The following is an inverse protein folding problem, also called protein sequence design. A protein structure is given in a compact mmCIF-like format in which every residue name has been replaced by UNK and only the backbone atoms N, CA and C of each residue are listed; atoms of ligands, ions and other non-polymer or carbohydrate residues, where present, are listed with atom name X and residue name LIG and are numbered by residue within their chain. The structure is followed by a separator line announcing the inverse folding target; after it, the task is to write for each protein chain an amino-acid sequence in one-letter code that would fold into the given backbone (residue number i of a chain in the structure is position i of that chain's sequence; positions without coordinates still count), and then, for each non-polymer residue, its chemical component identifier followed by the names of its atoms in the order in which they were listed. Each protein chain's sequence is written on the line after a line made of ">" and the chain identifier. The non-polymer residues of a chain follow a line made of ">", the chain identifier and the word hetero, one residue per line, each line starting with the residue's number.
data_IF_475319060371
#
_entry.id   IF_475319060371
#
_cell.length_a   1.000
_cell.length_b   1.000
_cell.length_c   1.000
_cell.angle_alpha   90.00
_cell.angle_beta   90.00
_cell.angle_gamma   90.00
#
_symmetry.space_group_name_H-M   'P 1'
#
loop_
_entity.id
_entity.type
_entity.pdbx_description
1 polymer ?
#
# COMPACT_ATOMS: atom_id res chain seq x y z
N UNK A 1 -36.43 26.30 -10.65
CA UNK A 1 -35.10 26.35 -11.49
C UNK A 1 -34.23 25.64 -10.60
N UNK A 2 -33.67 24.45 -9.95
CA UNK A 2 -32.90 24.14 -8.97
C UNK A 2 -31.20 24.26 -10.20
N UNK A 3 -30.52 25.47 -9.97
CA UNK A 3 -29.07 25.63 -10.54
C UNK A 3 -28.65 24.10 -9.81
N UNK A 4 -28.33 23.36 -11.19
CA UNK A 4 -26.77 22.24 -10.79
C UNK A 4 -25.21 23.44 -10.17
N UNK A 5 -24.99 23.73 -8.91
CA UNK A 5 -24.14 24.13 -8.66
C UNK A 5 -22.89 22.64 -8.71
N UNK A 6 -22.15 22.92 -9.61
CA UNK A 6 -21.05 22.34 -10.06
C UNK A 6 -20.15 22.14 -8.63
N UNK A 7 -19.95 21.18 -8.20
CA UNK A 7 -19.75 20.88 -6.73
C UNK A 7 -18.56 20.92 -6.06
N UNK A 8 -17.58 22.02 -7.43
CA UNK A 8 -16.05 22.57 -6.87
C UNK A 8 -16.01 24.21 -7.19
N UNK A 9 -17.22 24.68 -7.42
CA UNK A 9 -17.17 26.15 -7.22
C UNK A 9 -17.00 26.83 -6.10
N UNK A 10 -15.93 27.62 -6.43
CA UNK A 10 -15.25 28.72 -5.33
C UNK A 10 -14.16 27.73 -4.36
N UNK A 11 -13.35 26.84 -5.18
CA UNK A 11 -12.15 25.96 -4.65
C UNK A 11 -11.19 26.99 -5.07
N UNK A 12 -10.95 27.26 -6.14
CA UNK A 12 -9.31 28.28 -5.91
C UNK A 12 -9.40 29.50 -5.11
N UNK A 13 -10.60 30.60 -4.65
CA UNK A 13 -10.79 31.20 -4.29
C UNK A 13 -9.81 30.71 -2.27
N UNK A 14 -10.97 29.85 -2.19
CA UNK A 14 -11.03 29.37 -1.07
C UNK A 14 -9.41 28.62 -0.65
N UNK A 15 -8.84 27.61 -1.44
CA UNK A 15 -7.29 27.23 -1.51
C UNK A 15 -6.82 28.36 -1.27
N UNK A 16 -6.87 29.38 -2.06
CA UNK A 16 -5.78 30.38 -1.38
C UNK A 16 -5.89 31.39 -0.47
N UNK A 17 -7.24 31.44 0.15
CA UNK A 17 -7.20 31.89 1.63
C UNK A 17 -6.97 30.79 2.31
N UNK A 18 -6.84 29.85 2.34
CA UNK A 18 -6.55 28.70 3.07
C UNK A 18 -5.16 28.34 3.44
N UNK A 19 -4.40 28.18 2.43
CA UNK A 19 -2.98 28.72 1.83
C UNK A 19 -2.52 29.71 2.77
N UNK A 20 -3.09 30.84 2.52
CA UNK A 20 -2.11 32.04 3.21
C UNK A 20 -2.37 31.98 4.95
N UNK A 21 -3.43 30.78 5.19
CA UNK A 21 -3.42 30.67 6.68
C UNK A 21 -2.47 30.28 7.17
N UNK A 22 -3.10 28.83 6.67
CA UNK A 22 -2.64 27.31 7.62
C UNK A 22 -1.52 26.59 6.95
N UNK A 23 -0.69 27.43 6.09
CA UNK A 23 0.24 26.59 5.26
C UNK A 23 1.77 27.32 6.42
N UNK A 24 1.30 28.38 7.01
CA UNK A 24 2.67 28.72 8.08
C UNK A 24 2.54 27.48 9.26
N UNK A 25 1.65 26.58 9.35
CA UNK A 25 1.41 25.41 10.07
C UNK A 25 2.88 24.01 9.85
N UNK A 26 2.83 24.21 8.51
CA UNK A 26 4.03 23.33 7.86
C UNK A 26 5.17 23.34 8.48
N UNK A 27 5.35 25.18 9.11
CA UNK A 27 6.88 25.32 9.15
C UNK A 27 7.58 24.58 10.71
N UNK A 28 6.86 24.25 11.29
CA UNK A 28 7.47 23.13 12.48
C UNK A 28 7.78 22.05 11.74
N UNK A 29 7.02 21.31 11.22
CA UNK A 29 6.71 20.23 10.27
C UNK A 29 7.76 20.16 9.36
N UNK A 30 8.43 20.82 8.60
CA UNK A 30 9.03 21.08 7.44
C UNK A 30 10.81 21.37 8.27
N UNK A 31 10.88 22.00 9.46
CA UNK A 31 11.98 21.86 10.23
C UNK A 31 12.27 20.62 10.91
N UNK A 32 11.76 20.25 11.55
CA UNK A 32 11.90 19.18 12.02
C UNK A 32 12.24 17.94 10.96
N UNK A 33 11.50 18.02 10.06
CA UNK A 33 12.09 16.99 9.13
C UNK A 33 13.15 17.20 8.23
N UNK A 34 13.44 18.38 7.91
CA UNK A 34 14.83 18.93 7.44
C UNK A 34 15.64 18.69 8.54
N UNK A 35 15.58 19.10 10.10
CA UNK A 35 17.12 18.75 10.62
C UNK A 35 16.92 17.57 10.66
N UNK A 36 16.19 16.22 10.69
CA UNK A 36 16.37 15.24 10.81
C UNK A 36 17.12 14.71 9.72
N UNK A 37 16.83 14.77 8.23
CA UNK A 37 17.77 14.28 7.24
C UNK A 37 19.58 14.80 7.36
N UNK A 38 19.12 16.68 7.46
CA UNK A 38 20.75 17.47 7.27
C UNK A 38 21.65 16.83 8.36
N UNK A 39 21.13 16.63 9.56
CA UNK A 39 21.77 16.49 10.73
C UNK A 39 22.30 15.07 10.87
N UNK A 40 21.71 14.13 10.09
CA UNK A 40 22.14 13.11 9.79
C UNK A 40 23.59 12.91 8.69
N UNK A 41 23.53 13.25 7.61
CA UNK A 41 24.61 13.64 6.79
C UNK A 41 25.40 14.29 7.51
N UNK A 42 25.40 14.90 8.28
CA UNK A 42 26.65 15.95 8.77
C UNK A 42 27.21 15.38 10.37
N UNK A 43 26.58 14.70 10.79
CA UNK A 43 26.66 13.90 12.10
C UNK A 43 27.70 12.72 11.83
N UNK A 44 27.13 12.29 11.00
CA UNK A 44 28.09 11.16 10.02
C UNK A 44 28.91 11.10 9.78
N UNK A 45 29.43 12.05 8.63
CA UNK A 45 30.46 12.56 8.40
C UNK A 45 31.75 13.09 9.44
N UNK A 46 31.07 13.77 10.24
CA UNK A 46 31.75 13.89 11.76
C UNK A 46 32.65 12.45 12.52
N UNK A 47 31.51 12.01 13.31
CA UNK A 47 31.26 10.84 13.85
C UNK A 47 31.95 9.47 13.49
N UNK A 48 31.69 9.57 12.25
CA UNK A 48 32.19 8.25 11.34
C UNK A 48 33.38 8.44 10.41
N UNK A 49 34.34 9.32 10.47
CA UNK A 49 35.72 9.22 9.44
C UNK A 49 36.17 8.22 9.00
N UNK A 50 36.68 7.11 9.32
CA UNK A 50 37.08 5.79 9.10
C UNK A 50 36.05 4.51 8.85
N UNK A 51 36.71 4.00 7.92
CA UNK A 51 35.97 2.71 7.53
C UNK A 51 35.80 1.47 8.92
N UNK A 52 37.01 1.66 9.84
CA UNK A 52 36.27 0.85 10.93
C UNK A 52 35.27 1.23 12.07
N UNK A 53 35.47 2.53 12.04
CA UNK A 53 34.01 3.32 12.77
C UNK A 53 32.73 2.98 12.19
N UNK A 54 32.69 2.92 10.74
CA UNK A 54 31.23 2.50 10.32
C UNK A 54 31.13 0.93 10.51
N UNK A 55 32.20 0.56 10.44
CA UNK A 55 31.67 -1.49 10.67
C UNK A 55 31.92 -1.68 11.73
N UNK A 56 31.55 -0.95 13.09
CA UNK A 56 31.42 -1.30 14.08
C UNK A 56 29.56 -0.46 14.23
N UNK A 57 29.85 0.50 13.67
CA UNK A 57 27.98 1.16 13.63
C UNK A 57 27.23 -0.33 12.99
N UNK A 58 27.20 -0.44 11.88
CA UNK A 58 27.05 -1.54 11.16
C UNK A 58 26.28 -3.16 12.32
N UNK A 59 27.93 -3.58 12.71
CA UNK A 59 28.23 -4.47 13.48
C UNK A 59 26.64 -4.60 14.91
N UNK A 60 27.22 -2.86 15.30
CA UNK A 60 25.96 -2.29 16.81
C UNK A 60 24.88 -2.16 16.36
N UNK A 61 24.27 -1.33 15.45
CA UNK A 61 23.43 -1.01 15.39
C UNK A 61 22.19 -1.74 14.05
N UNK A 62 23.06 -2.18 13.45
CA UNK A 62 22.42 -3.20 12.25
C UNK A 62 21.99 -4.62 12.48
N UNK A 63 22.66 -4.77 14.04
CA UNK A 63 22.56 -6.23 14.49
C UNK A 63 21.36 -5.99 15.32
N UNK A 64 20.54 -4.75 15.65
CA UNK A 64 19.94 -4.65 16.71
C UNK A 64 18.48 -4.82 16.52
N UNK A 65 17.37 -5.66 16.82
CA UNK A 65 15.90 -5.83 16.26
C UNK A 65 15.35 -5.01 16.68
N UNK A 66 15.91 -4.22 17.92
CA UNK A 66 14.82 -2.94 18.37
C UNK A 66 14.14 -2.32 17.25
N UNK A 67 15.95 -1.18 16.69
CA UNK A 67 16.04 -0.44 15.79
C UNK A 67 15.55 -1.24 15.10
N UNK A 68 15.91 -2.28 14.28
CA UNK A 68 15.05 -2.69 13.14
C UNK A 68 13.97 -2.57 12.92
N UNK A 69 13.00 -2.73 14.11
CA UNK A 69 11.59 -2.30 14.00
C UNK A 69 11.01 -1.63 13.60
N UNK A 70 11.50 -0.24 14.58
CA UNK A 70 11.34 1.43 14.59
C UNK A 70 11.85 1.63 12.86
N UNK A 71 13.05 1.81 12.79
CA UNK A 71 13.63 2.49 11.56
C UNK A 71 13.97 1.34 10.13
N UNK A 72 13.48 -0.07 10.27
CA UNK A 72 13.67 -0.55 9.27
C UNK A 72 15.16 -1.45 9.46
N UNK A 73 15.44 -2.57 8.58
CA UNK A 73 16.66 -3.20 8.06
C UNK A 73 17.74 -1.83 7.69
N UNK A 74 19.26 -2.47 8.50
CA UNK A 74 20.03 -1.70 8.17
C UNK A 74 21.05 -1.64 7.50
N UNK A 75 20.79 -1.73 5.93
CA UNK A 75 21.67 -2.35 5.01
C UNK A 75 22.45 -1.53 4.40
N UNK A 76 22.92 -0.87 4.39
CA UNK A 76 23.87 -0.01 4.04
C UNK A 76 24.55 1.35 4.67
N UNK A 77 24.99 0.93 5.99
CA UNK A 77 25.29 2.18 7.35
C UNK A 77 26.69 2.32 6.96
N UNK A 78 27.57 1.96 5.79
CA UNK A 78 28.79 1.99 5.47
C UNK A 78 28.98 3.53 4.38
N UNK A 79 27.64 4.32 4.05
CA UNK A 79 27.37 5.22 3.08
C UNK A 79 26.73 6.12 4.35
N UNK A 80 27.11 7.77 3.41
CA UNK A 80 26.62 8.93 4.16
C UNK A 80 24.99 8.64 3.98
N UNK A 81 24.64 8.06 2.79
CA UNK A 81 23.45 8.46 1.96
C UNK A 81 22.20 7.57 2.49
N UNK A 82 23.25 6.06 3.29
CA UNK A 82 22.76 5.33 3.68
C UNK A 82 21.98 5.01 5.19
N UNK A 83 23.25 5.35 5.74
CA UNK A 83 22.55 5.87 7.17
C UNK A 83 21.60 6.43 6.99
N UNK A 84 21.79 7.88 6.62
CA UNK A 84 20.34 9.13 6.53
C UNK A 84 19.25 8.49 6.05
N UNK A 85 19.17 7.45 5.05
CA UNK A 85 17.89 6.85 4.50
C UNK A 85 17.58 5.96 5.44
N UNK A 86 18.35 5.43 6.08
CA UNK A 86 17.87 4.16 7.64
C UNK A 86 16.90 5.06 8.59
N UNK A 87 18.00 6.23 9.04
CA UNK A 87 17.71 7.23 9.85
C UNK A 87 16.12 7.76 9.77
N UNK A 88 16.50 8.64 8.73
CA UNK A 88 15.33 9.99 8.43
C UNK A 88 14.01 8.79 7.71
N UNK A 89 14.15 8.14 6.76
CA UNK A 89 12.20 7.35 6.02
C UNK A 89 11.80 7.12 7.28
N UNK A 90 11.79 6.18 8.19
CA UNK A 90 11.01 6.00 8.95
C UNK A 90 10.19 7.14 9.72
N UNK A 91 10.90 7.65 10.65
CA UNK A 91 10.51 9.41 11.05
C UNK A 91 9.89 10.02 10.56
N UNK A 92 10.87 10.42 9.50
CA UNK A 92 10.69 11.62 8.70
C UNK A 92 9.10 10.88 7.98
N UNK A 93 8.97 9.81 6.90
CA UNK A 93 8.07 9.51 6.83
C UNK A 93 6.43 9.87 7.89
N UNK A 94 6.50 9.14 9.12
CA UNK A 94 5.54 9.15 10.15
C UNK A 94 5.30 10.41 10.40
N UNK A 95 6.40 11.30 10.62
CA UNK A 95 6.02 13.34 11.01
C UNK A 95 5.23 13.76 9.97
N UNK A 96 5.86 13.49 8.92
CA UNK A 96 5.24 13.96 7.35
C UNK A 96 3.48 14.03 7.38
N UNK A 97 2.94 12.14 7.75
CA UNK A 97 1.94 11.56 7.49
C UNK A 97 0.90 12.31 8.25
N UNK A 98 1.43 12.59 10.19
CA UNK A 98 0.87 13.74 11.50
C UNK A 98 1.15 15.04 10.71
N UNK A 99 1.59 15.20 10.31
CA UNK A 99 1.39 16.71 9.74
C UNK A 99 -0.11 17.19 8.52
N UNK A 100 0.20 15.98 7.20
CA UNK A 100 -1.01 15.97 6.75
C UNK A 100 -2.10 15.74 7.37
N UNK A 101 -2.11 14.47 8.00
CA UNK A 101 -3.56 14.62 8.91
C UNK A 101 -3.99 15.67 9.90
N UNK A 102 -3.11 16.42 10.43
CA UNK A 102 -3.66 17.27 11.60
C UNK A 102 -4.04 18.92 10.55
N UNK A 103 -3.49 18.54 9.29
CA UNK A 103 -3.98 20.30 8.53
C UNK A 103 -5.09 19.83 7.58
N UNK A 104 -6.06 18.40 7.03
CA UNK A 104 -7.13 17.98 6.43
C UNK A 104 -7.94 17.95 7.52
N UNK A 105 -7.58 17.18 8.66
CA UNK A 105 -9.03 17.32 10.03
C UNK A 105 -9.22 19.02 10.54
N UNK A 106 -7.82 19.44 10.58
CA UNK A 106 -8.20 20.77 11.02
C UNK A 106 -9.26 21.60 9.82
N UNK A 107 -8.92 21.67 8.78
CA UNK A 107 -9.01 22.45 7.54
C UNK A 107 -11.05 21.83 7.31
N UNK A 108 -10.99 20.71 8.03
CA UNK A 108 -12.83 19.50 7.68
C UNK A 108 -13.42 20.02 9.14
N UNK A 109 -13.48 18.97 9.77
CA UNK A 109 -13.66 18.88 10.66
C UNK A 109 -13.78 19.85 12.24
N UNK A 110 -12.00 20.39 11.79
CA UNK A 110 -11.70 21.43 13.07
C UNK A 110 -12.64 22.71 12.72
N UNK A 111 -13.24 23.18 11.50
CA UNK A 111 -13.66 24.47 11.00
C UNK A 111 -15.50 24.08 11.32
N UNK A 112 -15.88 22.63 11.17
CA UNK A 112 -17.18 22.51 11.84
C UNK A 112 -17.71 22.74 13.57
N UNK A 113 -16.40 21.52 14.01
CA UNK A 113 -16.42 22.03 15.49
C UNK A 113 -16.34 23.64 15.93
N UNK A 114 -16.38 24.71 15.29
CA UNK A 114 -15.70 25.75 15.50
C UNK A 114 -16.82 26.60 15.17
N UNK A 115 -17.94 25.81 14.56
CA UNK A 115 -18.92 26.82 14.02
C UNK A 115 -18.57 27.64 12.56
N UNK A 116 -17.40 27.79 12.36
CA UNK A 116 -16.49 28.48 10.85
C UNK A 116 -17.39 27.93 9.64
N UNK A 117 -17.48 26.46 9.80
CA UNK A 117 -18.11 25.97 8.50
C UNK A 117 -19.75 26.82 8.07
N UNK A 118 -20.70 26.87 8.61
CA UNK A 118 -21.59 27.55 8.63
C UNK A 118 -21.62 28.79 8.18
N UNK A 119 -20.28 29.77 8.30
CA UNK A 119 -20.30 31.09 8.30
C UNK A 119 -19.71 30.79 6.45
N UNK A 120 -19.16 29.66 6.09
CA UNK A 120 -18.26 29.39 4.95
C UNK A 120 -19.63 28.52 3.91
N UNK A 121 -20.90 27.93 4.70
CA UNK A 121 -21.49 27.85 3.62
C UNK A 121 -22.68 28.39 3.25
N UNK A 122 -22.69 29.87 4.12
CA UNK A 122 -23.64 30.50 3.65
C UNK A 122 -23.41 31.65 2.16
N UNK A 123 -21.94 31.33 2.05
CA UNK A 123 -21.12 32.02 0.64
C UNK A 123 -21.68 31.07 -0.57
N UNK A 124 -21.41 31.10 -1.50
CA UNK A 124 -21.96 30.18 -3.23
C UNK A 124 -20.86 29.44 -3.38
N UNK A 125 -20.76 28.63 -2.29
CA UNK A 125 -19.42 27.50 -2.53
C UNK A 125 -20.25 25.89 -2.58
N UNK A 126 -19.45 25.57 -3.76
CA UNK A 126 -20.21 24.55 -4.31
C UNK A 126 -19.61 22.99 -2.82
N UNK A 127 -20.72 21.95 -2.36
CA UNK A 127 -20.31 21.27 -1.36
C UNK A 127 -19.29 20.23 -1.12
N UNK A 128 -18.46 19.98 -1.80
CA UNK A 128 -17.03 19.26 -2.21
C UNK A 128 -15.81 20.53 -1.76
N UNK A 129 -15.83 21.61 -2.14
CA UNK A 129 -14.47 22.66 -2.05
C UNK A 129 -14.18 22.21 -1.14
N UNK A 130 -14.83 22.67 0.40
CA UNK A 130 -14.21 22.44 1.27
C UNK A 130 -12.94 20.93 1.53
N UNK A 131 -13.75 20.09 1.26
CA UNK A 131 -13.00 18.68 1.31
C UNK A 131 -11.98 18.64 0.39
N UNK A 132 -12.47 19.23 -0.95
CA UNK A 132 -10.84 18.75 -1.73
C UNK A 132 -10.14 20.15 -1.72
N UNK A 133 -10.19 21.45 -0.93
CA UNK A 133 -9.18 22.26 -0.77
C UNK A 133 -8.23 21.71 1.04
N UNK A 134 -8.94 21.23 1.39
CA UNK A 134 -8.10 20.63 2.80
C UNK A 134 -7.16 19.35 2.01
N UNK A 135 -7.56 18.34 1.23
CA UNK A 135 -6.86 17.67 0.74
C UNK A 135 -5.38 18.29 0.41
N UNK A 136 -6.34 19.07 -0.58
CA UNK A 136 -4.95 20.08 -1.51
C UNK A 136 -3.59 20.87 -0.49
N UNK A 137 -4.36 21.53 0.64
CA UNK A 137 -3.37 21.48 1.60
C UNK A 137 -2.88 20.93 2.13
N UNK A 138 -3.34 19.66 2.24
CA UNK A 138 -2.30 18.25 2.85
C UNK A 138 -1.21 18.07 2.02
N UNK A 139 -1.57 18.04 0.63
CA UNK A 139 -0.41 17.55 -0.24
C UNK A 139 0.40 18.31 -0.57
N UNK A 140 -0.50 20.14 -0.95
CA UNK A 140 0.79 21.29 -0.93
C UNK A 140 1.92 20.98 0.25
N UNK A 141 1.27 20.76 1.50
CA UNK A 141 2.35 20.91 2.37
C UNK A 141 3.31 19.73 2.53
N UNK A 142 3.15 18.57 2.54
CA UNK A 142 3.58 17.42 2.63
C UNK A 142 4.91 17.89 0.74
N UNK A 143 4.38 18.37 -0.45
CA UNK A 143 4.94 18.29 -1.19
C UNK A 143 6.59 19.45 -0.33
N UNK A 144 5.87 20.93 0.20
CA UNK A 144 6.48 21.56 1.04
C UNK A 144 7.86 20.76 1.64
N UNK A 145 7.19 19.84 2.45
CA UNK A 145 8.19 19.31 3.14
C UNK A 145 9.02 18.51 2.67
N UNK A 146 8.91 17.54 1.41
CA UNK A 146 10.03 16.99 0.88
C UNK A 146 10.75 18.13 0.04
N UNK A 147 10.13 18.95 -0.83
CA UNK A 147 11.12 19.49 -1.49
C UNK A 147 12.41 20.41 -0.47
N UNK A 148 12.11 21.01 0.40
CA UNK A 148 12.62 21.60 1.32
C UNK A 148 13.47 21.03 1.78
N UNK A 149 13.35 19.42 2.47
CA UNK A 149 14.36 18.95 2.88
C UNK A 149 15.26 17.98 2.12
N UNK A 150 14.80 17.68 0.77
CA UNK A 150 15.45 17.92 -0.85
C UNK A 150 16.54 18.86 -0.35
N UNK A 151 16.30 19.49 -0.75
CA UNK A 151 17.52 21.46 -1.23
C UNK A 151 18.22 21.65 0.16
N UNK A 152 18.01 21.22 1.26
CA UNK A 152 18.56 21.55 2.72
C UNK A 152 19.72 20.04 2.45
N UNK A 153 19.01 18.60 1.94
CA UNK A 153 19.72 17.90 2.18
C UNK A 153 21.08 17.74 1.71
N UNK A 154 20.76 18.14 0.04
CA UNK A 154 21.74 18.47 -0.94
C UNK A 154 22.90 19.41 -0.94
N UNK A 155 22.31 20.95 -0.26
CA UNK A 155 23.17 21.83 0.00
C UNK A 155 24.09 21.10 1.13
N UNK A 156 23.84 20.11 1.97
CA UNK A 156 24.67 19.59 2.67
C UNK A 156 25.78 18.41 2.16
N UNK A 157 25.71 18.86 0.99
CA UNK A 157 26.87 17.47 0.44
C UNK A 157 26.31 15.94 0.04
N UNK A 158 25.03 15.72 0.31
CA UNK A 158 24.54 14.59 0.28
C UNK A 158 24.28 14.13 -1.47
N UNK A 159 24.10 12.73 -1.95
CA UNK A 159 24.13 12.46 -2.89
C UNK A 159 22.54 12.60 -3.43
N UNK A 160 22.37 13.15 -4.89
CA UNK A 160 21.27 13.40 -5.38
C UNK A 160 20.39 12.14 -5.35
N UNK A 161 20.37 11.23 -5.66
CA UNK A 161 19.64 10.32 -6.41
C UNK A 161 18.96 9.60 -4.72
N UNK A 162 19.95 9.10 -3.82
CA UNK A 162 19.23 8.92 -2.63
C UNK A 162 18.14 10.01 -2.13
N UNK A 163 18.57 11.24 -1.78
CA UNK A 163 17.96 12.47 -1.08
C UNK A 163 16.91 12.60 -2.01
N UNK A 164 16.58 12.73 -3.32
CA UNK A 164 15.49 12.61 -4.10
C UNK A 164 14.68 11.67 -3.81
N UNK A 165 14.74 10.63 -4.10
CA UNK A 165 13.95 9.70 -3.55
C UNK A 165 13.28 9.32 -2.04
N UNK A 166 14.12 9.75 -1.30
CA UNK A 166 13.85 9.99 0.34
C UNK A 166 12.65 11.08 0.34
N UNK A 167 13.35 12.43 0.16
CA UNK A 167 12.20 13.39 -0.34
C UNK A 167 11.04 12.98 -0.93
N UNK A 168 10.57 12.09 -1.76
CA UNK A 168 9.59 11.70 -2.29
C UNK A 168 8.60 10.78 -1.54
N UNK A 169 9.44 10.02 -1.04
CA UNK A 169 8.96 9.36 -0.14
C UNK A 169 8.31 9.66 1.05
N UNK A 170 8.68 11.05 1.28
CA UNK A 170 8.06 11.50 2.65
C UNK A 170 6.28 12.47 2.23
N UNK A 171 6.64 13.17 0.83
CA UNK A 171 5.37 13.79 0.27
C UNK A 171 4.68 12.64 -0.41
N UNK A 172 4.89 11.49 -0.73
CA UNK A 172 4.15 10.13 -1.55
C UNK A 172 3.46 9.59 -0.07
N UNK A 173 4.12 9.50 1.39
CA UNK A 173 3.51 9.44 2.76
C UNK A 173 2.21 10.53 3.38
N UNK A 174 2.73 11.61 3.11
CA UNK A 174 1.81 12.60 3.36
C UNK A 174 0.59 12.75 2.06
N UNK A 175 0.50 12.50 0.72
CA UNK A 175 -0.24 12.34 -0.28
C UNK A 175 -1.29 11.47 0.52
N UNK A 176 -0.80 9.90 1.07
CA UNK A 176 -1.64 9.59 1.26
C UNK A 176 -2.44 9.05 2.62
N UNK A 177 -1.41 10.02 3.66
CA UNK A 177 -2.08 10.49 4.86
C UNK A 177 -3.23 11.52 4.64
N UNK A 178 -2.92 12.36 3.40
CA UNK A 178 -3.75 13.55 3.65
C UNK A 178 -5.32 12.54 3.13
N UNK A 179 -5.44 11.66 2.29
CA UNK A 179 -6.62 10.64 1.96
C UNK A 179 -7.02 10.42 2.68
N UNK A 180 -5.82 9.65 3.74
CA UNK A 180 -6.89 8.97 4.74
C UNK A 180 -7.69 9.18 5.58
N UNK A 181 -6.65 10.86 5.74
CA UNK A 181 -7.46 12.17 6.90
C UNK A 181 -8.90 12.45 6.10
N UNK A 182 -8.65 12.57 4.89
CA UNK A 182 -10.43 13.13 4.69
C UNK A 182 -11.07 11.67 4.50
N UNK A 183 -10.76 10.54 4.55
CA UNK A 183 -12.11 9.42 4.53
C UNK A 183 -12.21 9.67 6.01
N UNK A 184 -11.11 9.91 7.05
CA UNK A 184 -11.43 9.66 8.66
C UNK A 184 -12.28 10.81 8.76
N UNK A 185 -12.32 11.90 8.43
CA UNK A 185 -13.05 12.90 8.42
C UNK A 185 -14.35 12.82 8.29
N UNK A 186 -14.88 12.02 6.85
CA UNK A 186 -16.61 11.23 6.79
C UNK A 186 -16.80 10.74 7.79
N UNK A 187 -16.20 9.93 8.36
CA UNK A 187 -16.93 8.77 9.09
C UNK A 187 -16.55 9.46 11.13
N UNK A 188 -15.46 9.97 11.32
CA UNK A 188 -15.87 10.72 12.37
C UNK A 188 -16.65 11.74 12.96
N UNK A 189 -17.21 11.82 14.06
CA UNK A 189 -18.22 12.93 13.95
C UNK A 189 -17.67 14.13 14.79
N UNK A 190 -16.40 14.33 14.96
CA UNK A 190 -15.48 15.51 15.62
C UNK A 190 -14.15 15.59 15.10
N UNK A 191 -13.47 16.53 15.16
CA UNK A 191 -12.04 16.83 14.70
C UNK A 191 -11.27 15.97 15.95
N UNK A 192 -11.25 15.52 16.80
CA UNK A 192 -10.77 14.60 17.51
C UNK A 192 -10.94 13.02 17.15
N UNK A 193 -12.11 12.65 16.89
CA UNK A 193 -12.15 11.43 16.42
C UNK A 193 -11.84 11.17 15.16
N UNK A 194 -12.24 11.80 14.68
CA UNK A 194 -11.01 12.07 12.94
C UNK A 194 -9.73 11.51 13.32
N UNK A 195 -9.25 12.82 13.81
CA UNK A 195 -7.69 12.57 14.09
C UNK A 195 -6.93 11.11 14.99
N UNK A 196 -7.81 10.71 15.62
CA UNK A 196 -7.83 9.42 16.44
C UNK A 196 -7.42 8.29 15.10
N UNK A 197 -9.05 8.45 15.18
CA UNK A 197 -9.00 7.26 13.72
C UNK A 197 -7.80 7.18 12.54
N UNK A 198 -7.24 8.78 12.16
CA UNK A 198 -6.32 8.59 10.75
C UNK A 198 -4.75 8.53 11.32
N UNK A 199 -4.44 8.78 12.39
CA UNK A 199 -3.20 9.00 13.15
C UNK A 199 -3.22 7.32 14.02
N UNK A 200 -4.15 6.15 13.99
CA UNK A 200 -4.31 5.32 14.73
C UNK A 200 -4.28 4.16 13.64
N UNK A 201 -4.38 4.94 12.17
CA UNK A 201 -4.33 3.94 10.82
C UNK A 201 -2.60 3.90 10.23
N UNK A 202 -2.18 5.77 10.91
CA UNK A 202 -0.92 5.56 10.84
C UNK A 202 -0.02 5.25 11.20
N UNK A 203 -0.09 5.03 12.72
CA UNK A 203 0.63 4.00 13.36
C UNK A 203 0.24 2.51 13.44
N UNK A 204 -0.60 2.08 13.07
CA UNK A 204 -0.91 0.68 12.42
C UNK A 204 -0.17 0.47 11.36
N UNK A 205 -0.03 1.24 9.93
CA UNK A 205 1.01 1.09 9.00
C UNK A 205 2.40 1.05 9.55
N UNK A 206 2.66 2.10 10.25
CA UNK A 206 4.03 2.23 10.92
C UNK A 206 4.51 1.22 11.37
N UNK A 207 4.55 0.61 12.29
CA UNK A 207 4.31 -0.64 13.17
C UNK A 207 4.29 -1.78 11.93
N UNK A 208 3.09 -1.93 11.25
CA UNK A 208 3.29 -3.15 10.28
C UNK A 208 4.44 -3.06 9.18
N UNK A 209 4.98 -1.61 8.83
CA UNK A 209 6.24 -1.79 7.92
C UNK A 209 7.30 -2.35 8.92
N UNK A 210 7.39 -1.52 10.01
CA UNK A 210 8.97 -2.09 11.18
C UNK A 210 8.58 -4.02 10.86
N UNK A 211 7.82 -4.19 11.39
CA UNK A 211 7.36 -5.80 11.14
C UNK A 211 7.53 -6.31 9.75
N UNK A 212 7.66 -6.01 9.10
CA UNK A 212 7.34 -6.50 7.76
C UNK A 212 9.10 -6.30 6.99
N UNK A 213 9.70 -5.24 7.61
CA UNK A 213 11.00 -5.15 7.32
C UNK A 213 12.00 -5.65 7.93
N UNK A 214 12.04 -5.74 9.13
CA UNK A 214 12.39 -6.42 10.13
C UNK A 214 12.68 -7.72 10.39
N UNK A 215 12.10 -8.73 9.84
CA UNK A 215 11.68 -9.93 10.18
C UNK A 215 12.23 -10.27 8.52
N UNK A 216 13.70 -11.22 9.09
CA UNK A 216 13.90 -12.13 7.78
C UNK A 216 13.63 -13.37 7.35
N UNK A 217 12.35 -14.06 7.85
CA UNK A 217 11.45 -14.50 7.72
C UNK A 217 10.38 -13.77 7.33
N UNK A 218 10.57 -13.83 5.95
CA UNK A 218 8.86 -13.19 5.61
C UNK A 218 7.73 -14.20 5.30
N UNK A 219 7.84 -15.17 5.43
CA UNK A 219 6.58 -15.78 5.81
C UNK A 219 5.88 -15.60 7.18
N UNK A 220 6.43 -15.71 8.11
CA UNK A 220 5.78 -15.72 9.32
C UNK A 220 5.02 -14.08 9.51
N UNK A 221 5.71 -13.57 9.01
CA UNK A 221 5.49 -11.81 8.75
C UNK A 221 4.28 -11.31 8.38
N UNK A 222 3.71 -12.35 6.99
CA UNK A 222 2.70 -12.17 6.47
C UNK A 222 1.76 -12.82 7.11
N UNK A 223 1.82 -13.84 7.53
CA UNK A 223 0.98 -15.29 8.10
C UNK A 223 0.60 -13.68 9.36
N UNK A 224 0.91 -13.00 9.98
CA UNK A 224 0.27 -12.30 11.59
C UNK A 224 0.07 -10.98 10.43
N UNK A 225 0.25 -10.39 9.28
CA UNK A 225 0.13 -9.55 8.41
C UNK A 225 -1.63 -9.67 7.95
N UNK A 226 -1.89 -11.02 7.94
CA UNK A 226 -3.01 -11.44 6.75
C UNK A 226 -3.69 -11.71 8.13
N UNK A 227 -3.43 -12.22 9.59
CA UNK A 227 -4.26 -12.13 10.34
C UNK A 227 -4.90 -11.05 10.83
N UNK A 228 -4.58 -9.89 10.37
CA UNK A 228 -4.72 -8.45 11.25
C UNK A 228 -5.98 -7.84 9.82
N UNK A 229 -5.49 -8.09 8.56
CA UNK A 229 -6.11 -7.97 7.77
C UNK A 229 -7.69 -8.68 7.57
N UNK A 230 -7.03 -9.86 7.50
CA UNK A 230 -8.69 -10.44 7.56
C UNK A 230 -10.08 -10.57 8.93
N UNK A 231 -9.28 -9.87 10.27
CA UNK A 231 -10.17 -9.37 10.72
C UNK A 231 -10.55 -8.03 10.16
N UNK A 232 -9.53 -6.89 10.01
CA UNK A 232 -10.49 -5.71 9.71
C UNK A 232 -10.99 -5.94 8.87
N UNK A 233 -10.77 -6.54 7.54
CA UNK A 233 -11.63 -7.26 5.92
C UNK A 233 -12.77 -7.36 6.47
N UNK A 234 -12.84 -8.46 7.51
CA UNK A 234 -14.02 -9.54 7.73
C UNK A 234 -15.07 -8.30 8.82
N UNK A 235 -14.96 -7.44 9.79
CA UNK A 235 -15.18 -6.82 10.23
C UNK A 235 -15.84 -5.29 9.60
N UNK A 236 -15.08 -4.97 8.48
CA UNK A 236 -15.74 -3.95 7.29
C UNK A 236 -17.25 -5.00 7.05
N UNK A 237 -16.69 -6.26 6.18
CA UNK A 237 -17.98 -7.39 5.32
C UNK A 237 -19.15 -6.98 6.49
N UNK A 238 -18.80 -7.12 7.71
CA UNK A 238 -19.94 -7.90 8.60
C UNK A 238 -20.86 -6.59 8.75
N UNK A 239 -19.89 -5.21 8.61
CA UNK A 239 -20.90 -3.78 9.39
C UNK A 239 -21.48 -3.23 8.02
N UNK A 240 -21.75 -3.80 6.46
CA UNK A 240 -21.93 -3.58 5.75
C UNK A 240 -23.64 -3.01 5.68
N UNK A 241 -24.15 -4.11 6.07
CA UNK A 241 -25.64 -3.74 6.77
C UNK A 241 -26.07 -2.42 7.17
N UNK A 242 -25.21 -1.93 8.44
CA UNK A 242 -25.30 -1.17 8.74
C UNK A 242 -25.03 0.24 8.28
N UNK A 243 -23.95 0.07 7.44
CA UNK A 243 -23.47 1.12 6.74
C UNK A 243 -24.36 1.53 5.42
N UNK A 244 -25.19 0.76 4.83
CA UNK A 244 -26.15 0.86 3.69
C UNK A 244 -27.80 1.45 4.79
N UNK A 245 -27.88 1.15 5.60
CA UNK A 245 -28.68 1.79 6.51
C UNK A 245 -29.02 2.74 6.79
N UNK A 246 -27.64 3.24 7.16
CA UNK A 246 -27.11 4.55 7.49
C UNK A 246 -27.65 5.63 6.56
N UNK A 247 -27.09 5.51 5.82
CA UNK A 247 -26.90 5.86 3.84
C UNK A 247 -27.37 5.51 3.06
N UNK A 248 -28.73 6.19 2.34
CA UNK A 248 -28.98 5.59 1.29
C UNK A 248 -28.51 6.29 0.04
N UNK A 249 -27.71 7.21 0.22
CA UNK A 249 -26.48 7.74 -0.72
C UNK A 249 -26.06 6.78 -0.94
N UNK A 250 -25.60 6.54 -0.14
CA UNK A 250 -24.00 5.46 -0.36
C UNK A 250 -25.09 3.68 -0.53
N UNK A 251 -25.59 3.51 -0.30
CA UNK A 251 -26.73 2.38 -1.00
C UNK A 251 -26.41 2.49 -2.60
N UNK A 252 -27.25 3.71 -2.98
CA UNK A 252 -27.43 4.36 -4.49
C UNK A 252 -26.44 4.16 -5.33
N UNK A 253 -24.99 4.98 -4.30
CA UNK A 253 -23.44 4.64 -5.10
C UNK A 253 -22.76 2.88 -5.21
N UNK A 254 -23.41 2.68 -4.11
CA UNK A 254 -22.69 0.83 -4.19
C UNK A 254 -23.69 0.27 -5.07
N UNK A 255 -24.96 0.35 -5.23
CA UNK A 255 -25.97 -0.90 -5.84
C UNK A 255 -25.84 -0.46 -7.65
N UNK A 256 -24.63 0.34 -8.02
CA UNK A 256 -24.34 0.24 -9.44
C UNK A 256 -25.36 -0.42 -10.25
N UNK A 257 -26.54 -0.52 -9.84
CA UNK A 257 -27.84 -0.77 -10.74
C UNK A 257 -28.24 -2.47 -9.95
N UNK A 258 -27.88 -2.89 -9.04
CA UNK A 258 -28.61 -3.90 -8.24
C UNK A 258 -29.29 -3.77 -7.30
N UNK A 259 -30.49 -4.50 -7.73
CA UNK A 259 -32.07 -3.99 -7.18
C UNK A 259 -31.94 -5.11 -5.95
N UNK A 260 -31.13 -5.94 -5.96
CA UNK A 260 -31.15 -7.02 -4.46
C UNK A 260 -30.38 -6.47 -3.32
N UNK A 261 -30.74 -6.58 -2.28
CA UNK A 261 -29.64 -6.00 -1.34
C UNK A 261 -28.55 -7.21 -0.51
N UNK A 262 -29.27 -8.31 -0.92
CA UNK A 262 -27.96 -9.55 -0.84
C UNK A 262 -27.37 -9.64 -2.04
N UNK A 263 -27.86 -9.55 -3.37
CA UNK A 263 -26.85 -8.87 -4.15
C UNK A 263 -25.83 -8.24 -3.91
N UNK A 264 -26.29 -6.76 -3.60
CA UNK A 264 -25.03 -5.93 -2.86
C UNK A 264 -24.41 -6.30 -1.66
N UNK A 265 -24.76 -7.07 -0.79
CA UNK A 265 -23.52 -7.45 0.25
C UNK A 265 -22.68 -8.78 -0.60
N UNK A 266 -22.93 -9.51 -1.21
CA UNK A 266 -22.12 -10.68 -2.20
C UNK A 266 -20.53 -9.87 -3.23
N UNK A 267 -21.39 -8.88 -3.67
CA UNK A 267 -20.42 -7.80 -4.69
C UNK A 267 -19.63 -7.38 -3.70
N UNK A 268 -19.91 -6.66 -2.60
CA UNK A 268 -19.23 -6.16 -1.77
C UNK A 268 -17.88 -7.18 -0.92
N UNK A 269 -18.48 -8.49 -0.60
CA UNK A 269 -17.96 -9.43 -0.20
C UNK A 269 -16.98 -9.64 -1.05
N UNK A 270 -16.78 -9.72 -2.65
CA UNK A 270 -16.11 -10.48 -3.32
C UNK A 270 -15.19 -9.39 -3.62
N UNK A 271 -15.47 -8.40 -3.58
CA UNK A 271 -14.25 -7.13 -4.12
C UNK A 271 -13.26 -6.82 -2.76
N UNK A 272 -14.39 -7.13 -1.27
CA UNK A 272 -13.52 -6.91 -0.46
C UNK A 272 -12.28 -7.89 -0.40
N UNK A 273 -12.67 -9.16 -1.07
CA UNK A 273 -11.60 -10.32 -1.16
C UNK A 273 -10.46 -10.56 -2.35
N UNK A 274 -11.59 -9.80 -3.70
CA UNK A 274 -10.25 -9.48 -4.18
C UNK A 274 -8.81 -8.40 -3.93
N UNK A 275 -9.82 -7.24 -3.13
CA UNK A 275 -8.43 -6.48 -2.47
C UNK A 275 -7.65 -7.37 -1.92
N UNK A 276 -8.19 -8.16 -0.92
CA UNK A 276 -6.97 -8.86 -0.14
C UNK A 276 -5.94 -9.83 -1.14
N UNK A 277 -7.09 -10.46 -1.96
CA UNK A 277 -5.85 -11.30 -3.06
C UNK A 277 -5.07 -10.89 -3.54
N UNK A 278 -5.17 -8.79 -4.02
CA UNK A 278 -4.27 -8.72 -4.62
C UNK A 278 -3.04 -8.03 -3.62
N UNK A 279 -3.58 -7.80 -2.22
CA UNK A 279 -2.46 -7.52 -1.33
C UNK A 279 -1.97 -9.35 -1.19
N UNK A 280 -2.32 -10.46 -1.40
CA UNK A 280 -1.96 -11.69 -0.90
C UNK A 280 -0.65 -11.79 -2.21
N UNK A 281 -0.76 -11.07 -3.48
CA UNK A 281 0.04 -11.79 -4.55
C UNK A 281 1.35 -11.02 -4.35
N UNK A 282 2.01 -9.62 -3.38
CA UNK A 282 2.54 -9.08 -2.85
C UNK A 282 3.98 -9.80 -2.29
N UNK A 283 3.75 -11.56 -1.45
CA UNK A 283 4.49 -11.65 -0.40
C UNK A 283 4.93 -13.17 -1.92
N UNK A 284 3.93 -13.71 -2.62
CA UNK A 284 4.59 -14.38 -3.47
C UNK A 284 5.71 -13.35 -4.43
N UNK A 285 5.25 -12.49 -4.89
CA UNK A 285 6.27 -11.27 -5.59
C UNK A 285 7.43 -11.26 -5.42
N UNK A 286 7.29 -10.88 -4.08
CA UNK A 286 8.79 -10.65 -3.13
C UNK A 286 9.86 -12.22 -3.01
N UNK A 287 8.91 -13.04 -2.97
CA UNK A 287 9.84 -14.37 -2.99
C UNK A 287 10.23 -14.79 -4.29
N UNK A 288 9.69 -14.82 -5.60
CA UNK A 288 10.38 -14.31 -6.93
C UNK A 288 11.59 -13.52 -6.55
N UNK A 289 11.39 -12.19 -6.02
CA UNK A 289 12.40 -11.08 -6.24
C UNK A 289 13.74 -11.34 -5.43
N UNK A 290 13.24 -12.52 -4.56
CA UNK A 290 14.50 -13.04 -3.69
C UNK A 290 15.93 -13.81 -4.68
N UNK A 291 15.18 -14.11 -6.02
CA UNK A 291 16.16 -14.93 -7.06
C UNK A 291 17.51 -13.64 -7.18
N UNK A 292 16.86 -12.33 -7.42
CA UNK A 292 17.91 -11.35 -8.08
C UNK A 292 18.27 -11.19 -6.67
N UNK A 293 18.04 -11.32 -5.60
CA UNK A 293 18.72 -10.98 -4.24
C UNK A 293 19.64 -11.63 -4.08
N UNK A 294 19.58 -13.02 -4.12
CA UNK A 294 20.36 -13.98 -3.91
C UNK A 294 21.92 -13.79 -5.15
N UNK A 295 21.31 -13.75 -6.34
CA UNK A 295 22.18 -13.37 -7.75
C UNK A 295 23.31 -12.57 -7.21
N UNK A 296 22.68 -11.17 -6.92
CA UNK A 296 23.59 -9.85 -6.77
C UNK A 296 24.60 -10.34 -5.49
N UNK A 297 24.21 -11.27 -4.11
CA UNK A 297 24.83 -11.25 -2.52
C UNK A 297 25.85 -12.80 -3.65
N UNK A 298 25.63 -13.04 -4.42
CA UNK A 298 26.46 -14.79 -4.80
C UNK A 298 26.40 -15.84 -4.29
N UNK A 299 24.59 -15.30 -3.31
CA UNK A 299 24.47 -16.80 -2.46
C UNK A 299 23.83 -17.94 -3.47
N UNK A 300 23.76 -17.75 -4.83
CA UNK A 300 22.96 -18.67 -5.57
C UNK A 300 24.31 -19.81 -6.71
N UNK A 301 25.51 -19.54 -6.23
CA UNK A 301 26.15 -20.23 -6.78
C UNK A 301 26.60 -21.84 -6.10
N UNK A 302 26.80 -21.31 -4.71
CA UNK A 302 26.89 -22.69 -3.91
C UNK A 302 25.91 -23.19 -3.84
N UNK A 303 24.55 -22.92 -4.14
CA UNK A 303 23.27 -23.61 -4.54
C UNK A 303 23.15 -24.60 -5.64
N UNK A 304 24.20 -24.07 -6.72
CA UNK A 304 23.59 -24.68 -8.08
C UNK A 304 24.88 -25.56 -8.41
N UNK A 305 26.34 -24.98 -8.05
CA UNK A 305 27.13 -26.14 -7.79
C UNK A 305 27.26 -27.18 -6.93
N UNK A 306 26.25 -27.46 -5.83
CA UNK A 306 25.92 -28.55 -5.14
C UNK A 306 25.33 -29.25 -5.93
N UNK A 307 24.79 -29.66 -7.08
CA UNK A 307 23.86 -30.23 -8.13
C UNK A 307 22.47 -30.04 -8.52
N UNK A 308 21.82 -29.20 -7.73
CA UNK A 308 20.41 -28.82 -8.07
C UNK A 308 20.17 -27.76 -9.56
N UNK A 309 20.16 -28.04 -10.52
CA UNK A 309 19.50 -28.04 -11.87
C UNK A 309 18.48 -26.14 -11.70
N UNK A 310 19.00 -25.21 -12.35
CA UNK A 310 18.80 -23.82 -12.43
C UNK A 310 16.99 -23.87 -12.85
N UNK A 311 16.17 -25.14 -13.31
CA UNK A 311 15.02 -25.19 -13.39
C UNK A 311 14.48 -25.51 -11.50
N UNK A 312 15.50 -26.61 -11.86
CA UNK A 312 14.60 -27.39 -10.08
C UNK A 312 14.00 -26.07 -9.35
N UNK A 313 15.59 -24.86 -9.23
CA UNK A 313 15.62 -23.93 -7.95
C UNK A 313 14.29 -22.86 -8.45
N UNK A 314 14.65 -22.84 -9.78
CA UNK A 314 13.27 -21.99 -10.42
C UNK A 314 11.82 -22.23 -10.01
N UNK A 315 11.55 -23.48 -10.09
CA UNK A 315 10.51 -24.33 -10.02
C UNK A 315 9.83 -24.04 -8.26
N UNK A 316 10.78 -24.74 -8.03
CA UNK A 316 10.49 -24.80 -6.67
C UNK A 316 10.65 -23.34 -5.44
N UNK A 317 10.90 -22.24 -5.48
CA UNK A 317 10.97 -20.65 -5.86
C UNK A 317 9.67 -20.31 -6.17
N UNK A 318 8.92 -20.77 -6.97
CA UNK A 318 7.91 -20.19 -7.70
C UNK A 318 6.92 -20.94 -7.20
N UNK A 319 6.88 -22.10 -6.91
CA UNK A 319 5.83 -23.22 -6.10
C UNK A 319 5.88 -22.81 -4.64
N UNK A 320 6.73 -22.70 -3.70
CA UNK A 320 7.32 -21.47 -2.41
C UNK A 320 6.44 -20.09 -2.42
N UNK A 321 6.23 -19.47 -4.09
CA UNK A 321 5.53 -17.96 -3.83
C UNK A 321 4.24 -18.44 -4.00
N UNK A 322 3.60 -19.00 -4.71
CA UNK A 322 2.10 -19.53 -5.11
C UNK A 322 1.63 -19.88 -3.60
N UNK A 323 2.10 -20.82 -3.08
CA UNK A 323 2.11 -21.39 -1.93
C UNK A 323 1.77 -19.94 -0.40
N UNK A 324 3.36 -19.27 -0.56
CA UNK A 324 3.06 -18.83 0.08
C UNK A 324 1.75 -17.39 -0.15
N UNK A 325 1.30 -17.14 -0.97
CA UNK A 325 0.53 -16.00 -1.55
C UNK A 325 -1.28 -17.04 -1.02
N UNK A 326 -1.23 -18.24 -1.24
CA UNK A 326 -2.43 -18.66 -1.46
C UNK A 326 -2.73 -19.05 0.29
N UNK A 327 -1.34 -19.36 1.10
CA UNK A 327 -1.87 -19.69 2.79
C UNK A 327 -2.33 -18.53 3.33
N UNK A 328 -1.43 -17.33 2.81
CA UNK A 328 -2.03 -15.92 3.52
C UNK A 328 -3.19 -15.37 3.26
N UNK A 329 -3.74 -15.57 1.97
CA UNK A 329 -5.16 -15.42 2.06
C UNK A 329 -6.00 -16.34 2.17
N UNK A 330 -5.71 -17.70 2.77
CA UNK A 330 -6.89 -18.51 2.94
C UNK A 330 -6.57 -18.40 4.73
N UNK A 331 -5.42 -18.12 5.46
CA UNK A 331 -5.62 -17.78 6.73
C UNK A 331 -6.60 -16.71 6.74
N UNK A 332 -6.41 -15.45 5.94
CA UNK A 332 -7.40 -13.83 6.10
C UNK A 332 -8.70 -14.09 6.05
N UNK A 333 -8.62 -15.44 4.94
CA UNK A 333 -10.53 -15.88 4.52
C UNK A 333 -11.14 -16.45 5.37
N UNK A 334 -10.44 -17.35 6.40
CA UNK A 334 -10.74 -18.43 7.67
C UNK A 334 -11.27 -17.16 8.55
N UNK A 335 -10.83 -16.02 8.47
CA UNK A 335 -11.43 -15.01 9.87
C UNK A 335 -12.14 -14.11 9.03
N UNK A 336 -12.16 -13.55 7.82
CA UNK A 336 -12.90 -12.99 7.33
C UNK A 336 -14.57 -13.97 7.24
N UNK A 337 -14.83 -15.06 6.69
CA UNK A 337 -15.56 -16.17 6.70
C UNK A 337 -16.26 -16.41 8.30
N UNK A 338 -15.23 -16.20 9.09
CA UNK A 338 -15.82 -16.48 10.38
C UNK A 338 -16.35 -15.27 11.24
N UNK A 339 -16.17 -14.10 10.92
CA UNK A 339 -16.56 -12.86 11.29
C UNK A 339 -17.89 -12.70 10.18
N UNK A 340 -17.72 -12.61 8.90
CA UNK A 340 -18.74 -12.38 8.12
C UNK A 340 -20.33 -13.37 8.44
N UNK A 341 -20.07 -14.62 9.02
CA UNK A 341 -21.04 -15.71 9.09
C UNK A 341 -21.70 -14.79 10.60
N UNK A 342 -20.94 -13.89 11.09
CA UNK A 342 -21.35 -13.63 12.78
C UNK A 342 -22.42 -12.74 12.29
N UNK A 343 -22.33 -11.98 11.54
CA UNK A 343 -22.75 -10.79 11.42
C UNK A 343 -24.23 -10.70 10.81
N UNK A 344 -24.69 -11.68 10.44
CA UNK A 344 -26.16 -11.95 10.29
C UNK A 344 -26.71 -11.14 9.24
N UNK A 345 -25.50 -10.96 8.22
CA UNK A 345 -25.83 -10.27 6.80
C UNK A 345 -25.77 -11.52 5.40
N UNK A 346 -26.54 -12.47 5.87
CA UNK A 346 -27.00 -13.25 4.85
C UNK A 346 -25.72 -14.32 4.18
N UNK A 347 -24.38 -14.25 4.63
CA UNK A 347 -23.21 -14.73 3.91
C UNK A 347 -22.92 -16.06 4.72
N UNK A 348 -22.70 -17.07 4.43
CA UNK A 348 -22.30 -18.38 5.23
C UNK A 348 -21.07 -18.16 5.51
N UNK A 349 -19.98 -19.15 6.07
CA UNK A 349 -18.99 -19.85 6.31
C UNK A 349 -18.19 -20.42 5.41
N UNK A 350 -18.79 -21.04 4.50
CA UNK A 350 -18.80 -22.05 3.37
C UNK A 350 -18.32 -21.44 2.28
N UNK A 351 -19.18 -20.23 2.08
CA UNK A 351 -19.43 -19.56 0.45
C UNK A 351 -18.30 -18.14 0.71
N UNK A 352 -17.99 -17.96 2.12
CA UNK A 352 -16.90 -16.53 1.41
C UNK A 352 -15.68 -17.66 1.33
N UNK A 353 -15.28 -18.83 2.85
CA UNK A 353 -14.19 -19.29 2.36
C UNK A 353 -13.88 -19.96 1.27
N UNK A 354 -15.07 -20.67 0.47
CA UNK A 354 -14.54 -20.97 -1.09
C UNK A 354 -14.13 -20.09 -1.48
N UNK A 355 -15.00 -18.82 -1.52
CA UNK A 355 -14.93 -17.85 -2.83
C UNK A 355 -13.42 -17.00 -2.23
N UNK A 356 -12.95 -17.15 -1.01
CA UNK A 356 -11.34 -16.76 -0.67
C UNK A 356 -10.29 -17.99 -1.30
N UNK A 357 -10.45 -19.13 -1.26
CA UNK A 357 -9.82 -19.86 -1.83
C UNK A 357 -9.72 -20.07 -3.49
N UNK A 358 -10.93 -19.62 -3.93
CA UNK A 358 -10.94 -19.45 -5.77
C UNK A 358 -9.82 -18.61 -5.75
N UNK A 359 -10.18 -16.98 -5.06
CA UNK A 359 -9.67 -15.73 -5.35
C UNK A 359 -8.02 -16.11 -5.46
N UNK A 360 -7.69 -16.80 -4.55
CA UNK A 360 -5.90 -17.03 -4.43
C UNK A 360 -5.65 -17.70 -5.87
N UNK A 361 -5.92 -18.09 -6.36
CA UNK A 361 -6.00 -18.61 -7.94
C UNK A 361 -5.13 -17.20 -9.09
N UNK A 362 -6.12 -16.17 -8.35
CA UNK A 362 -5.60 -15.20 -8.94
C UNK A 362 -4.75 -14.27 -8.78
N UNK A 363 -3.68 -14.84 -7.80
CA UNK A 363 -2.77 -14.64 -7.43
C UNK A 363 -1.29 -14.58 -8.08
N UNK A 364 -1.40 -16.43 -9.03
CA UNK A 364 -0.57 -16.96 -9.54
C UNK A 364 -0.31 -16.25 -10.52
N UNK A 365 -1.23 -15.95 -11.97
CA UNK A 365 -0.53 -15.34 -12.80
C UNK A 365 0.33 -13.87 -12.74
N UNK A 366 -0.43 -13.14 -11.74
CA UNK A 366 0.46 -12.24 -10.89
C UNK A 366 2.01 -12.96 -10.47
N UNK A 367 1.94 -13.85 -9.81
CA UNK A 367 3.87 -14.05 -9.65
C UNK A 367 4.45 -14.93 -11.11
N UNK A 368 3.33 -15.04 -12.25
CA UNK A 368 3.78 -15.56 -13.19
C UNK A 368 4.49 -14.61 -13.92
N UNK A 369 3.91 -13.06 -13.89
CA UNK A 369 4.80 -11.76 -14.32
C UNK A 369 5.99 -12.00 -13.97
N UNK A 370 5.81 -12.11 -12.46
CA UNK A 370 7.04 -11.60 -11.99
C UNK A 370 8.42 -12.40 -12.40
N UNK A 371 7.96 -14.01 -12.44
CA UNK A 371 9.33 -15.02 -12.67
C UNK A 371 9.38 -14.75 -14.13
N UNK A 372 8.38 -13.92 -15.32
CA UNK A 372 8.99 -13.84 -16.57
C UNK A 372 9.87 -12.61 -16.62
N UNK A 373 10.07 -11.54 -15.65
CA UNK A 373 11.04 -10.48 -15.58
C UNK A 373 11.80 -10.85 -14.82
N UNK A 374 12.02 -11.03 -13.75
CA UNK A 374 13.03 -12.41 -13.21
C UNK A 374 13.79 -13.14 -13.89
N UNK A 375 13.17 -13.94 -15.07
CA UNK A 375 13.93 -14.75 -15.18
C UNK A 375 14.81 -14.12 -16.93
N UNK A 376 14.10 -13.44 -17.61
CA UNK A 376 14.44 -13.06 -18.46
C UNK A 376 15.05 -11.78 -18.55
N UNK A 377 15.14 -10.53 -17.25
CA UNK A 377 15.79 -9.18 -17.35
C UNK A 377 16.11 -8.62 -15.68
N UNK A 378 16.43 -9.25 -14.90
CA UNK A 378 16.76 -9.28 -13.55
C UNK A 378 17.08 -7.65 -13.72
N UNK A 379 17.84 -6.97 -14.56
CA UNK A 379 18.00 -5.69 -13.82
C UNK A 379 16.46 -4.44 -13.83
N UNK A 380 15.33 -5.21 -14.80
CA UNK A 380 14.53 -4.57 -14.55
C UNK A 380 13.34 -5.44 -13.60
N UNK A 381 13.81 -5.94 -12.39
CA UNK A 381 13.14 -6.37 -11.13
C UNK A 381 12.23 -5.65 -10.51
N UNK A 382 12.21 -4.67 -11.19
CA UNK A 382 11.27 -3.62 -10.17
C UNK A 382 9.90 -3.01 -11.10
N UNK A 383 9.70 -4.12 -12.05
CA UNK A 383 8.52 -4.36 -13.24
C UNK A 383 8.04 -5.16 -12.74
N UNK A 384 8.43 -6.47 -12.08
CA UNK A 384 7.71 -7.63 -11.80
C UNK A 384 6.53 -7.11 -10.58
N UNK A 385 6.65 -6.05 -10.36
CA UNK A 385 5.39 -5.19 -9.30
C UNK A 385 4.29 -4.81 -10.34
N UNK A 386 4.18 -4.77 -11.94
CA UNK A 386 3.42 -4.01 -12.88
C UNK A 386 2.13 -5.06 -12.84
N UNK A 387 2.74 -6.17 -12.37
CA UNK A 387 0.49 -7.20 -12.25
C UNK A 387 0.14 -6.77 -10.80
N UNK A 388 0.93 -6.63 -10.05
CA UNK A 388 0.13 -6.01 -8.72
C UNK A 388 -0.63 -4.65 -8.78
N UNK A 389 0.26 -3.91 -9.68
CA UNK A 389 -0.32 -2.55 -9.75
C UNK A 389 -1.58 -2.12 -10.60
N UNK A 390 -1.37 -3.18 -11.88
CA UNK A 390 -1.87 -3.00 -12.96
C UNK A 390 -3.14 -3.56 -12.00
N UNK A 391 -3.22 -5.05 -12.14
CA UNK A 391 -4.64 -5.76 -11.18
C UNK A 391 -5.10 -4.77 -9.81
N UNK A 392 -4.45 -4.10 -9.31
CA UNK A 392 -5.15 -3.26 -8.06
C UNK A 392 -6.08 -2.10 -9.02
N UNK A 393 -5.32 -1.16 -9.67
CA UNK A 393 -6.13 -0.19 -10.60
C UNK A 393 -7.27 -0.73 -11.50
N UNK A 394 -7.43 -1.79 -11.80
CA UNK A 394 -8.29 -2.22 -12.77
C UNK A 394 -9.53 -3.15 -12.38
N UNK A 395 -9.02 -3.12 -10.77
CA UNK A 395 -9.89 -4.21 -10.28
C UNK A 395 -10.88 -2.87 -9.12
N UNK A 396 -9.97 -2.09 -8.63
CA UNK A 396 -10.69 -1.45 -7.55
C UNK A 396 -11.23 0.34 -8.67
N UNK A 397 -10.74 0.46 -9.70
CA UNK A 397 -11.04 2.29 -10.21
C UNK A 397 -11.93 1.75 -11.47
N UNK A 398 -12.04 0.02 -12.48
CA UNK A 398 -12.28 0.00 -13.86
C UNK A 398 -13.78 -0.14 -13.25
N UNK A 399 -14.26 -0.39 -12.39
CA UNK A 399 -15.80 -0.16 -12.25
C UNK A 399 -16.46 1.06 -11.90
N UNK A 400 -16.02 2.00 -11.17
CA UNK A 400 -16.00 3.81 -11.02
C UNK A 400 -15.90 4.58 -12.22
N UNK A 401 -15.15 3.98 -12.73
CA UNK A 401 -14.59 4.77 -14.13
C UNK A 401 -15.52 3.91 -15.55
N UNK A 402 -16.10 2.93 -15.20
CA UNK A 402 -17.37 2.17 -16.57
C UNK A 402 -15.99 2.07 -17.43
N UNK A 403 -15.17 1.04 -17.00
CA UNK A 403 -14.04 0.78 -17.87
C UNK A 403 -14.81 -0.81 -18.69
N UNK A 404 -14.30 -0.89 -20.24
CA UNK A 404 -14.47 -1.75 -20.84
C UNK A 404 -14.41 -3.13 -20.85
N UNK A 405 -15.35 -4.07 -20.49
CA UNK A 405 -15.14 -5.50 -20.33
C UNK A 405 -13.74 -5.98 -20.64
N UNK A 406 -12.95 -5.86 -22.26
CA UNK A 406 -11.88 -5.80 -22.56
C UNK A 406 -10.41 -4.83 -21.38
N UNK A 407 -10.67 -4.06 -20.83
CA UNK A 407 -9.57 -3.67 -20.32
C UNK A 407 -9.89 -4.26 -18.47
N UNK A 408 -11.04 -4.94 -18.55
CA UNK A 408 -10.93 -5.66 -17.01
C UNK A 408 -10.80 -6.80 -17.30
N UNK A 409 -10.73 -7.51 -18.50
CA UNK A 409 -10.08 -8.23 -18.63
C UNK A 409 -8.32 -9.13 -18.44
N UNK A 410 -7.80 -7.55 -17.92
CA UNK A 410 -6.74 -7.85 -17.94
C UNK A 410 -6.12 -8.16 -16.98
N UNK A 411 -7.23 -8.14 -15.52
CA UNK A 411 -7.02 -7.85 -14.24
C UNK A 411 -7.41 -9.34 -13.82
N UNK A 412 -6.34 -10.44 -13.38
CA UNK A 412 -6.71 -11.81 -13.12
C UNK A 412 -8.04 -11.82 -12.03
N UNK A 413 -8.13 -11.51 -11.33
CA UNK A 413 -9.64 -10.89 -10.44
C UNK A 413 -10.66 -10.64 -11.21
N UNK A 414 -10.68 -10.42 -11.97
CA UNK A 414 -12.16 -9.78 -13.15
C UNK A 414 -12.80 -12.04 -13.70
N UNK A 415 -11.50 -12.51 -13.61
CA UNK A 415 -11.76 -14.11 -14.45
C UNK A 415 -12.89 -14.97 -13.29
N UNK A 416 -12.24 -13.99 -11.57
CA UNK A 416 -12.89 -15.51 -10.66
C UNK A 416 -14.57 -15.45 -10.26
N UNK A 417 -14.97 -16.66 -10.68
CA UNK A 417 -16.37 -16.78 -10.54
C UNK A 417 -17.29 -16.25 -9.12
N UNK A 418 -18.06 -15.64 -8.98
CA UNK A 418 -18.74 -15.25 -7.86
C UNK A 418 -19.34 -16.67 -7.17
N UNK A 419 -18.97 -17.34 -6.69
CA UNK A 419 -19.29 -18.68 -5.84
C UNK A 419 -20.59 -18.35 -5.08
N UNK A 420 -20.52 -17.48 -4.72
CA UNK A 420 -22.22 -16.85 -4.20
C UNK A 420 -23.42 -16.92 -5.24
N UNK A 421 -23.29 -17.10 -6.35
CA UNK A 421 -24.23 -16.73 -6.86
C UNK A 421 -24.65 -18.16 -8.17
N UNK A 422 -25.81 -18.16 -8.29
CA UNK A 422 -25.97 -19.87 -9.03
C UNK A 422 -25.40 -20.21 -10.41
N UNK A 423 -25.27 -19.14 -10.76
CA UNK A 423 -24.56 -19.43 -12.29
C UNK A 423 -22.72 -18.99 -12.75
N UNK A 424 -22.41 -19.21 -11.54
CA UNK A 424 -20.69 -19.80 -11.37
C UNK A 424 -20.20 -20.23 -12.23
N UNK A 425 -19.69 -19.84 -13.47
CA UNK A 425 -18.51 -21.00 -13.83
C UNK A 425 -17.11 -20.97 -14.42
N UNK A 426 -16.57 -22.23 -13.39
CA UNK A 426 -15.42 -22.37 -13.60
C UNK A 426 -13.89 -22.04 -14.32
N UNK A 427 -14.84 -21.22 -15.96
CA UNK A 427 -13.77 -21.81 -16.86
C UNK A 427 -12.79 -20.21 -16.39
N UNK A 428 -13.29 -19.44 -16.11
CA UNK A 428 -12.07 -18.03 -15.71
C UNK A 428 -11.01 -18.62 -14.59
N UNK A 429 -11.35 -19.73 -13.91
CA UNK A 429 -10.15 -20.86 -12.99
C UNK A 429 -9.37 -21.15 -13.51
N UNK A 430 -9.70 -22.14 -14.90
CA UNK A 430 -8.95 -22.91 -15.59
C UNK A 430 -8.26 -21.61 -16.19
N UNK A 431 -8.80 -20.73 -17.22
CA UNK A 431 -7.96 -19.90 -17.59
C UNK A 431 -6.69 -19.44 -17.23
N UNK A 432 -7.00 -18.81 -15.85
CA UNK A 432 -5.96 -18.36 -14.87
C UNK A 432 -4.71 -19.42 -14.69
N UNK A 433 -5.17 -20.96 -14.41
CA UNK A 433 -4.29 -21.57 -13.99
C UNK A 433 -3.50 -22.12 -15.14
N UNK A 434 -3.92 -21.76 -16.54
CA UNK A 434 -3.19 -22.43 -18.03
C UNK A 434 -2.44 -21.09 -18.13
N UNK A 435 -2.74 -19.58 -18.21
CA UNK A 435 -1.69 -18.10 -18.37
C UNK A 435 -0.87 -18.59 -16.79
N UNK A 436 -1.30 -19.17 -15.84
CA UNK A 436 -0.02 -19.57 -14.71
C UNK A 436 0.91 -20.32 -14.78
N UNK A 437 0.52 -21.13 -15.56
CA UNK A 437 1.63 -22.74 -16.05
C UNK A 437 2.45 -21.90 -17.29
N UNK A 438 1.86 -21.54 -18.10
CA UNK A 438 2.46 -21.05 -19.12
C UNK A 438 3.79 -19.57 -18.85
N UNK A 439 3.27 -18.80 -18.04
CA UNK A 439 4.30 -17.87 -17.47
C UNK A 439 5.18 -18.41 -16.90
N UNK A 440 4.80 -18.96 -15.52
CA UNK A 440 5.89 -19.56 -15.17
C UNK A 440 6.84 -21.05 -15.89
N UNK A 441 6.64 -21.45 -17.13
CA UNK A 441 7.59 -21.82 -18.07
C UNK A 441 8.30 -21.26 -18.81
N UNK A 442 7.67 -20.56 -19.37
CA UNK A 442 8.57 -18.82 -19.85
C UNK A 442 9.54 -18.22 -18.73
N UNK A 443 8.95 -17.97 -17.57
CA UNK A 443 10.24 -17.41 -16.91
C UNK A 443 10.81 -18.34 -16.31
N UNK A 444 11.07 -19.65 -16.49
CA UNK A 444 12.08 -20.84 -15.66
C UNK A 444 12.88 -21.06 -16.81
N UNK A 445 12.18 -20.98 -18.09
CA UNK A 445 12.77 -21.28 -19.60
C UNK A 445 14.25 -19.79 -19.73
N UNK A 446 13.59 -18.36 -19.46
CA UNK A 446 14.45 -17.92 -19.31
C UNK A 446 15.22 -17.84 -18.84
N UNK A 447 15.02 -18.10 -16.98
CA UNK A 447 16.22 -18.25 -16.08
C UNK A 447 17.02 -19.08 -16.16
N UNK A 448 17.23 -20.43 -17.15
CA UNK A 448 17.59 -21.36 -17.52
C UNK A 448 18.55 -20.77 -18.75
N UNK A 449 18.17 -20.12 -19.49
CA UNK A 449 19.13 -20.14 -20.13
C UNK A 449 19.87 -18.71 -20.18
N UNK A 450 19.81 -17.77 -19.42
CA UNK A 450 20.58 -16.18 -19.22
C UNK A 450 21.72 -16.97 -18.35
N UNK A 451 23.17 -16.38 -18.66
CA UNK A 451 24.20 -16.50 -17.87
C UNK A 451 23.55 -15.53 -16.20
N UNK A 452 24.39 -16.45 -15.77
CA UNK A 452 23.97 -15.73 -13.41
C UNK A 452 25.80 -15.41 -13.45
N UNK A 453 25.94 -14.24 -13.29
CA UNK A 453 27.14 -13.76 -12.50
C UNK A 453 27.72 -12.90 -13.42
N UNK A 454 27.72 -11.95 -14.27
CA UNK A 454 28.17 -10.73 -15.20
C UNK A 454 27.31 -9.63 -15.39
N UNK A 455 27.33 -8.81 -14.52
CA UNK A 455 26.42 -7.33 -14.40
C UNK A 455 27.27 -6.48 -13.34
#
# INVERSE_FOLDING_TARGET
>A
MIGTTRPLVGTGVLLKATLRHELKRFIPWIAIVTMLSTSSILAYAWMFPHREDRAVLDATIGGNPALGLIFGPARNLYTNEGFNTWRAFALGGFLTGIAAIFAVTKATRGQEDSGQAELLASGAMGRGARLAVAVLLGVIGSTLIGVVTALCTLLCGAEADATLLLAATFTATGWMMSAVAAVAAQLGSTARAANTLAVSTLSVLFILRGFLLSLEAPAFTWVIAFVALGVIFGYFIGSVKDLLASSPAMAAMMAGGAVDPAQLVNNFAVTMLSMLGIIAAIPGVQVVLRIVSEENSQRIEPILTGGISRLRYCAVTLAAAAATSTACLLFAGVLVAWLSSRADIGLSFSDVFIQSAVTSVATWPIIGIAAVVVGARPRFAIAAWVGVLESFFITIFGPTFKAPDWTMAFSPFHHIPHVMESDAHGWGVLGLLVASALLCVIGCSAFNRRDIGVG
#
